data_IF_392574616511
#
_entry.id   IF_392574616511
#
_cell.length_a   1.000
_cell.length_b   1.000
_cell.length_c   1.000
_cell.angle_alpha   90.00
_cell.angle_beta   90.00
_cell.angle_gamma   90.00
#
_symmetry.space_group_name_H-M   'P 1'
#
loop_
_entity.id
_entity.type
_entity.pdbx_description
1 polymer ?
#
# COMPACT_ATOMS: atom_id res chain seq x y z
N UNK A 1 -18.17 13.02 8.76
CA UNK A 1 -18.45 12.13 8.85
C UNK A 1 -17.27 11.16 9.82
N UNK A 2 -17.63 9.85 10.56
CA UNK A 2 -16.45 9.26 11.01
C UNK A 2 -15.66 9.22 9.63
N UNK A 3 -14.18 8.99 10.42
CA UNK A 3 -12.91 8.50 9.72
C UNK A 3 -13.36 6.81 9.36
N UNK A 4 -13.70 6.68 8.29
CA UNK A 4 -12.92 5.34 7.58
C UNK A 4 -12.32 5.21 6.54
N UNK A 5 -12.23 3.41 6.79
CA UNK A 5 -11.42 2.34 5.64
C UNK A 5 -12.18 1.39 5.03
N UNK A 6 -12.13 1.58 4.19
CA UNK A 6 -12.92 0.84 3.23
C UNK A 6 -12.22 -0.09 3.03
N UNK A 7 -12.54 -1.60 2.58
CA UNK A 7 -11.76 -2.95 2.43
C UNK A 7 -12.69 -3.87 1.11
N UNK A 8 -12.07 -3.75 0.34
CA UNK A 8 -12.84 -4.48 -0.77
C UNK A 8 -12.59 -6.12 -0.50
N UNK A 9 -13.43 -6.44 -0.52
CA UNK A 9 -13.91 -8.12 -0.37
C UNK A 9 -14.28 -8.39 -1.81
N UNK A 10 -13.49 -10.08 -1.89
CA UNK A 10 -14.05 -10.99 -3.01
C UNK A 10 -13.88 -12.30 -1.93
N UNK A 11 -13.74 -12.49 -1.26
CA UNK A 11 -13.36 -13.78 -0.04
C UNK A 11 -12.51 -14.45 -0.13
N UNK A 12 -11.44 -14.03 -1.22
CA UNK A 12 -9.88 -14.76 -1.10
C UNK A 12 -9.02 -14.17 0.36
N UNK A 13 -7.92 -15.13 0.13
CA UNK A 13 -7.47 -15.05 1.37
C UNK A 13 -6.66 -13.92 1.88
N UNK A 14 -6.39 -13.28 0.41
CA UNK A 14 -6.14 -11.96 0.43
C UNK A 14 -6.74 -10.70 1.28
N UNK A 15 -7.66 -11.00 0.74
CA UNK A 15 -8.55 -10.01 1.01
C UNK A 15 -9.23 -9.81 2.46
N UNK A 16 -9.17 -11.35 2.67
CA UNK A 16 -9.32 -11.68 4.48
C UNK A 16 -8.22 -10.79 4.91
N UNK A 17 -6.79 -11.10 4.77
CA UNK A 17 -5.50 -10.21 5.27
C UNK A 17 -5.94 -8.65 4.94
N UNK A 18 -6.28 -8.38 4.18
CA UNK A 18 -6.38 -6.86 4.09
C UNK A 18 -7.88 -5.78 4.71
N UNK A 19 -8.53 -6.92 5.11
CA UNK A 19 -9.55 -6.89 6.03
C UNK A 19 -9.22 -6.60 7.68
N UNK A 20 -7.96 -7.48 8.07
CA UNK A 20 -7.48 -7.70 9.74
C UNK A 20 -6.38 -6.67 9.40
N UNK A 21 -5.82 -6.53 8.49
CA UNK A 21 -4.47 -4.89 7.99
C UNK A 21 -5.62 -4.10 8.19
N UNK A 22 -6.81 -3.77 8.04
CA UNK A 22 -7.23 -2.68 7.66
C UNK A 22 -7.75 -2.55 9.27
N UNK A 23 -8.57 -3.85 9.89
CA UNK A 23 -8.93 -3.33 11.28
C UNK A 23 -7.62 -2.92 12.19
N UNK A 24 -6.45 -3.50 12.31
CA UNK A 24 -5.41 -3.10 12.90
C UNK A 24 -5.14 -1.68 12.68
N UNK A 25 -5.33 -1.06 12.04
CA UNK A 25 -4.68 0.37 10.71
C UNK A 25 -5.71 1.51 11.58
N UNK A 26 -7.07 0.77 11.57
CA UNK A 26 -8.14 1.53 11.99
C UNK A 26 -8.40 1.75 13.44
N UNK A 27 -7.68 0.76 14.30
CA UNK A 27 -7.49 0.91 15.63
C UNK A 27 -6.43 2.10 15.88
N UNK A 28 -5.61 2.18 15.03
CA UNK A 28 -4.25 3.10 15.46
C UNK A 28 -5.17 3.86 15.13
N UNK A 29 -6.35 4.60 13.86
CA UNK A 29 -6.82 6.28 13.81
C UNK A 29 -8.14 6.76 14.20
N UNK A 30 -8.62 5.52 15.38
CA UNK A 30 -9.94 5.95 16.22
C UNK A 30 -10.71 5.53 14.48
N UNK A 31 -10.74 4.72 13.85
CA UNK A 31 -11.48 4.92 12.31
C UNK A 31 -12.41 3.97 12.60
N UNK A 32 -13.59 4.11 11.59
CA UNK A 32 -14.40 2.37 11.01
C UNK A 32 -13.92 1.85 9.88
N UNK A 33 -13.73 0.51 9.86
CA UNK A 33 -13.99 -0.70 9.60
C UNK A 33 -15.17 -0.78 7.84
N UNK A 34 -15.54 -0.18 6.49
CA UNK A 34 -16.69 -0.53 5.84
C UNK A 34 -15.95 -1.10 4.98
N UNK A 35 -16.50 -2.54 5.20
CA UNK A 35 -16.31 -3.85 4.03
C UNK A 35 -16.81 -3.73 2.91
N UNK A 36 -16.53 -3.68 1.83
CA UNK A 36 -17.43 -3.54 0.44
C UNK A 36 -17.05 -4.62 -0.13
N UNK A 37 -18.55 -5.28 -1.02
CA UNK A 37 -18.22 -6.80 -1.89
C UNK A 37 -18.79 -5.87 -2.66
N UNK A 38 -18.05 -5.94 -4.01
CA UNK A 38 -18.75 -5.47 -5.27
C UNK A 38 -18.74 -6.86 -6.37
N UNK A 39 -20.48 -6.94 -6.65
CA UNK A 39 -20.63 -7.92 -7.10
C UNK A 39 -21.18 -7.56 -8.71
N UNK A 40 -20.89 -8.52 -9.73
CA UNK A 40 -21.43 -8.45 -10.93
C UNK A 40 -22.80 -8.76 -11.27
N UNK A 41 -24.11 -8.08 -11.54
CA UNK A 41 -24.95 -8.75 -12.13
C UNK A 41 -24.44 -9.70 -12.96
N UNK A 42 -25.14 -10.84 -12.97
CA UNK A 42 -25.37 -12.18 -14.23
C UNK A 42 -26.19 -12.04 -15.27
N UNK A 43 -25.76 -11.45 -16.60
CA UNK A 43 -27.15 -11.37 -17.83
C UNK A 43 -28.02 -11.99 -17.71
N UNK A 44 -28.95 -11.42 -17.97
CA UNK A 44 -30.38 -11.96 -17.47
C UNK A 44 -30.44 -13.34 -18.34
N UNK A 45 -30.11 -13.61 -19.32
CA UNK A 45 -30.48 -14.89 -19.81
C UNK A 45 -29.20 -16.00 -19.25
N UNK A 46 -28.86 -15.68 -18.48
CA UNK A 46 -27.70 -16.69 -17.49
C UNK A 46 -28.50 -16.83 -16.02
N UNK A 47 -28.85 -15.68 -15.93
CA UNK A 47 -29.52 -15.41 -14.53
C UNK A 47 -31.02 -16.50 -14.39
N UNK A 48 -31.59 -16.73 -15.52
CA UNK A 48 -32.77 -17.93 -15.78
C UNK A 48 -32.29 -19.13 -16.06
N UNK A 49 -31.25 -19.95 -15.86
CA UNK A 49 -30.48 -20.81 -15.88
C UNK A 49 -30.76 -22.01 -14.83
N UNK A 50 -31.58 -22.77 -14.84
CA UNK A 50 -32.20 -23.50 -13.34
C UNK A 50 -31.18 -24.09 -12.49
N UNK A 51 -29.70 -24.00 -12.78
CA UNK A 51 -28.53 -24.94 -12.21
C UNK A 51 -28.12 -23.37 -11.09
N UNK A 52 -28.73 -21.87 -11.24
CA UNK A 52 -28.11 -20.79 -10.44
C UNK A 52 -29.02 -20.41 -9.75
N UNK A 53 -29.72 -20.87 -8.99
CA UNK A 53 -30.80 -20.12 -8.35
C UNK A 53 -30.55 -18.89 -7.68
N UNK A 54 -31.35 -17.65 -7.93
CA UNK A 54 -30.92 -16.09 -7.52
C UNK A 54 -30.50 -16.16 -5.84
N UNK A 55 -31.72 -17.16 -5.21
CA UNK A 55 -31.53 -17.63 -3.59
C UNK A 55 -30.46 -17.96 -3.23
N UNK A 56 -29.13 -18.99 -4.20
CA UNK A 56 -28.50 -19.36 -4.14
C UNK A 56 -27.36 -18.18 -4.28
N UNK A 57 -26.70 -17.76 -5.53
CA UNK A 57 -26.11 -16.10 -5.46
C UNK A 57 -26.34 -15.48 -4.03
N UNK A 58 -27.57 -14.78 -4.00
CA UNK A 58 -27.56 -13.55 -2.85
C UNK A 58 -26.82 -14.82 -1.05
N UNK A 59 -27.14 -15.89 -1.48
CA UNK A 59 -27.00 -16.57 -0.01
C UNK A 59 -25.24 -16.69 0.57
N UNK A 60 -24.22 -16.58 -0.90
CA UNK A 60 -23.28 -16.42 -1.23
C UNK A 60 -22.92 -15.19 -0.76
N UNK A 61 -23.03 -14.48 -1.63
CA UNK A 61 -22.68 -13.16 -1.75
C UNK A 61 -22.86 -11.84 -0.28
N UNK A 62 -23.97 -12.67 0.80
CA UNK A 62 -24.11 -12.22 1.75
C UNK A 62 -23.29 -12.74 2.68
N UNK A 63 -22.42 -13.81 2.55
CA UNK A 63 -22.32 -14.54 3.86
C UNK A 63 -20.17 -14.45 3.69
N UNK A 64 -19.95 -13.82 2.43
CA UNK A 64 -18.61 -13.81 2.66
C UNK A 64 -18.41 -12.28 3.47
N UNK A 65 -18.90 -10.71 3.09
CA UNK A 65 -18.89 -9.91 4.19
C UNK A 65 -19.15 -9.97 5.70
N UNK A 66 -20.11 -10.95 5.93
CA UNK A 66 -21.16 -10.82 6.89
C UNK A 66 -20.21 -11.94 8.13
N UNK A 67 -19.52 -13.34 7.31
CA UNK A 67 -18.26 -13.68 8.08
C UNK A 67 -17.10 -13.12 8.33
N UNK A 68 -16.67 -12.29 7.80
CA UNK A 68 -15.35 -11.61 7.63
C UNK A 68 -15.95 -10.12 8.99
N UNK A 69 -16.38 -9.44 8.55
CA UNK A 69 -17.38 -8.53 9.87
C UNK A 69 -17.60 -9.15 10.75
N UNK A 70 -17.83 -10.44 11.57
CA UNK A 70 -18.01 -11.26 13.13
C UNK A 70 -16.82 -11.68 13.11
N UNK A 71 -15.63 -11.93 12.05
CA UNK A 71 -14.36 -12.53 12.49
C UNK A 71 -13.43 -11.06 12.80
N UNK A 72 -13.64 -10.17 12.32
CA UNK A 72 -12.91 -8.38 12.12
C UNK A 72 -13.62 -8.41 14.33
N UNK A 73 -14.82 -8.66 14.19
CA UNK A 73 -15.29 -7.77 15.20
C UNK A 73 -14.73 -8.74 16.64
N UNK A 74 -14.38 -10.05 16.73
CA UNK A 74 -14.22 -11.20 17.42
C UNK A 74 -12.89 -10.31 17.72
N UNK A 75 -11.82 -10.55 16.43
CA UNK A 75 -10.46 -10.26 16.48
C UNK A 75 -10.24 -8.68 17.02
N UNK A 76 -10.63 -7.66 16.93
CA UNK A 76 -10.56 -6.22 17.23
C UNK A 76 -11.71 -5.96 18.15
N UNK A 77 -12.15 -5.83 19.83
CA UNK A 77 -13.57 -5.65 19.85
C UNK A 77 -13.75 -4.15 20.36
N UNK A 78 -12.75 -3.63 20.00
CA UNK A 78 -12.61 -1.67 19.78
C UNK A 78 -12.46 -1.14 18.63
N UNK A 79 -12.98 -1.91 17.86
CA UNK A 79 -13.25 -1.59 16.08
C UNK A 79 -14.04 -1.51 15.25
N UNK A 80 -15.39 -0.33 15.17
CA UNK A 80 -16.34 -0.76 14.63
C UNK A 80 -16.35 -1.17 12.88
N UNK A 81 -16.86 -1.96 12.95
CA UNK A 81 -17.14 -2.92 11.20
C UNK A 81 -18.64 -2.94 10.89
N UNK A 82 -18.98 -2.04 9.44
CA UNK A 82 -19.81 -2.33 8.60
C UNK A 82 -19.56 -2.65 7.43
N UNK A 83 -20.55 -3.70 6.99
CA UNK A 83 -20.63 -4.19 5.76
C UNK A 83 -21.64 -3.67 4.75
N UNK A 84 -20.92 -3.55 3.11
CA UNK A 84 -21.67 -2.89 2.06
C UNK A 84 -21.43 -3.65 1.11
N UNK A 85 -22.77 -4.03 0.03
CA UNK A 85 -22.29 -4.62 -0.95
C UNK A 85 -23.20 -3.37 -2.09
N UNK A 86 -22.51 -3.22 -2.83
CA UNK A 86 -22.67 -3.08 -4.43
C UNK A 86 -22.77 -3.28 -5.86
N UNK A 87 -23.66 -3.57 -6.43
CA UNK A 87 -23.37 -3.83 -8.23
C UNK A 87 -22.56 -3.15 -9.01
N UNK A 88 -22.21 -3.82 -9.56
CA UNK A 88 -21.17 -2.54 -10.86
C UNK A 88 -19.82 -3.50 -11.26
N UNK A 89 -19.39 -2.61 -12.05
CA UNK A 89 -17.94 -2.93 -12.23
C UNK A 89 -16.73 -2.91 -11.32
N UNK A 90 -16.13 -3.81 -10.70
CA UNK A 90 -15.62 -4.25 -8.93
C UNK A 90 -14.24 -2.51 -9.10
N UNK A 91 -13.74 -2.30 -10.33
CA UNK A 91 -12.75 -1.10 -10.17
C UNK A 91 -13.25 0.43 -10.69
N UNK A 92 -14.40 0.43 -10.77
CA UNK A 92 -15.43 1.75 -10.91
C UNK A 92 -15.96 2.02 -9.55
N UNK A 93 -16.55 1.10 -9.09
CA UNK A 93 -17.23 0.93 -7.68
C UNK A 93 -16.23 1.25 -6.44
N UNK A 94 -15.45 0.51 -6.42
CA UNK A 94 -14.18 0.38 -5.31
C UNK A 94 -13.55 2.24 -5.73
N UNK A 95 -13.64 2.70 -6.54
CA UNK A 95 -12.90 3.83 -7.07
C UNK A 95 -13.67 5.37 -6.52
N UNK A 96 -15.45 4.66 -6.58
CA UNK A 96 -16.11 5.72 -5.77
C UNK A 96 -16.23 5.60 -4.56
N UNK A 97 -15.62 4.41 -3.94
CA UNK A 97 -15.91 3.94 -2.62
C UNK A 97 -14.89 4.63 -2.03
N UNK A 98 -13.56 4.89 -2.37
CA UNK A 98 -12.73 5.44 -2.00
C UNK A 98 -12.85 6.95 -1.64
N UNK A 99 -13.66 7.48 -2.61
CA UNK A 99 -13.94 9.26 -2.20
C UNK A 99 -14.77 9.32 -0.85
N UNK A 100 -15.43 8.48 -0.66
CA UNK A 100 -15.93 8.34 0.82
C UNK A 100 -15.10 8.01 1.91
N UNK A 101 -13.62 7.52 2.01
CA UNK A 101 -12.90 6.87 2.92
C UNK A 101 -11.76 7.73 2.69
N UNK A 102 -10.77 7.46 3.98
CA UNK A 102 -9.82 8.10 4.19
C UNK A 102 -8.53 7.20 3.65
N UNK A 103 -8.71 5.95 3.28
CA UNK A 103 -7.84 4.47 2.94
C UNK A 103 -8.65 3.78 2.30
N UNK A 104 -8.34 3.42 1.23
CA UNK A 104 -8.86 1.74 0.44
C UNK A 104 -7.87 0.69 0.82
N UNK A 105 -8.74 -0.64 1.03
CA UNK A 105 -7.26 -1.61 1.30
C UNK A 105 -7.59 -2.88 0.38
N UNK A 106 -6.61 -3.35 -0.09
CA UNK A 106 -6.94 -4.22 -1.23
C UNK A 106 -6.11 -5.39 -0.85
N UNK A 107 -6.55 -6.39 -1.17
CA UNK A 107 -5.89 -7.90 -1.63
C UNK A 107 -5.05 -7.49 -2.84
N UNK A 108 -3.83 -8.02 -2.61
CA UNK A 108 -3.07 -8.50 -3.68
C UNK A 108 -3.05 -9.51 -4.13
N UNK A 109 -3.90 -10.34 -5.13
CA UNK A 109 -3.98 -11.48 -5.50
C UNK A 109 -2.68 -12.32 -6.08
N UNK A 110 -2.46 -13.79 -5.70
CA UNK A 110 -1.21 -14.56 -5.53
C UNK A 110 -1.78 -15.42 -6.65
N UNK A 111 -1.05 -15.71 -7.76
CA UNK A 111 -1.34 -16.50 -8.65
C UNK A 111 -0.70 -17.84 -8.51
N UNK A 112 -1.35 -19.07 -8.72
CA UNK A 112 -1.26 -20.20 -7.72
C UNK A 112 -0.28 -20.60 -7.87
N UNK A 113 0.69 -20.59 -6.95
CA UNK A 113 2.27 -21.54 -7.47
C UNK A 113 3.14 -20.97 -7.95
N UNK A 114 4.57 -20.67 -7.26
CA UNK A 114 6.04 -20.39 -7.91
C UNK A 114 6.00 -18.90 -7.96
N UNK A 115 6.31 -18.10 -6.80
CA UNK A 115 7.40 -17.28 -7.03
C UNK A 115 7.62 -15.73 -7.31
N UNK A 116 6.00 -15.46 -7.73
CA UNK A 116 5.80 -13.84 -8.09
C UNK A 116 4.12 -13.71 -7.65
N UNK A 117 4.52 -12.45 -7.27
CA UNK A 117 3.30 -11.82 -6.16
C UNK A 117 2.87 -10.99 -7.67
N UNK A 118 1.46 -11.17 -7.63
CA UNK A 118 0.77 -9.59 -8.55
C UNK A 118 -0.06 -8.61 -8.19
N UNK A 119 -0.34 -7.81 -8.24
CA UNK A 119 -1.51 -7.17 -7.80
C UNK A 119 -2.70 -7.31 -9.28
N UNK A 120 -4.05 -7.68 -8.49
CA UNK A 120 -4.63 -8.31 -9.57
C UNK A 120 -4.97 -6.78 -10.32
N UNK A 121 -5.67 -7.15 -11.82
CA UNK A 121 -6.73 -6.22 -12.91
C UNK A 121 -7.12 -5.13 -11.95
N UNK A 122 -8.17 -5.50 -10.91
CA UNK A 122 -9.49 -4.81 -10.21
C UNK A 122 -8.26 -3.55 -9.35
N UNK A 123 -7.31 -4.54 -8.70
CA UNK A 123 -6.16 -3.45 -7.64
C UNK A 123 -5.54 -2.46 -8.33
N UNK A 124 -4.72 -3.01 -9.70
CA UNK A 124 -3.98 -1.82 -10.46
C UNK A 124 -5.28 -0.77 -11.10
N UNK A 125 -6.56 -0.90 -11.28
CA UNK A 125 -7.22 -0.16 -12.16
C UNK A 125 -7.80 0.91 -11.32
N UNK A 126 -7.79 0.18 -9.54
CA UNK A 126 -8.28 1.36 -8.89
C UNK A 126 -6.97 2.09 -8.26
N UNK A 127 -5.96 1.37 -8.03
CA UNK A 127 -4.88 2.78 -7.71
C UNK A 127 -4.62 3.52 -8.67
N UNK A 128 -4.53 3.10 -10.30
CA UNK A 128 -4.58 4.25 -11.19
C UNK A 128 -5.41 5.47 -11.41
N UNK A 129 -7.09 4.83 -10.37
CA UNK A 129 -7.80 6.10 -10.63
C UNK A 129 -8.10 6.60 -9.50
N UNK A 130 -7.45 6.31 -8.64
CA UNK A 130 -8.52 6.76 -7.21
C UNK A 130 -6.97 8.00 -6.71
N UNK A 131 -7.78 8.79 -6.25
CA UNK A 131 -6.56 9.84 -5.45
C UNK A 131 -6.41 10.18 -4.02
N UNK A 132 -7.53 8.91 -3.73
CA UNK A 132 -7.36 8.51 -1.88
C UNK A 132 -6.33 7.05 -1.70
N UNK A 133 -5.47 7.41 -0.89
CA UNK A 133 -4.16 6.35 -0.71
C UNK A 133 -4.62 4.84 -0.61
N UNK A 134 -4.41 4.28 -1.25
CA UNK A 134 -4.86 2.42 -1.90
C UNK A 134 -3.50 2.26 -1.32
N UNK A 135 -4.07 0.75 0.18
CA UNK A 135 -2.90 -0.12 0.55
C UNK A 135 -3.51 -1.40 -0.12
N UNK A 136 -2.46 -2.02 -0.87
CA UNK A 136 -2.11 -3.68 -1.03
C UNK A 136 -2.03 -4.39 0.13
N UNK A 137 -2.33 -5.23 0.02
CA UNK A 137 -1.94 -5.86 1.39
C UNK A 137 -2.06 -7.55 0.53
N UNK A 138 -1.15 -8.62 1.12
CA UNK A 138 -0.77 -9.62 0.55
C UNK A 138 -1.32 -10.48 1.41
N UNK A 139 -1.64 -12.14 0.85
CA UNK A 139 -2.14 -13.16 1.47
C UNK A 139 -0.91 -13.61 2.22
N UNK A 140 -1.28 -14.07 3.67
CA UNK A 140 -0.92 -14.75 4.75
C UNK A 140 -0.02 -13.25 5.41
N UNK A 141 -0.28 -12.70 5.21
CA UNK A 141 0.01 -11.27 5.79
C UNK A 141 -0.89 -11.10 7.45
N UNK A 142 -0.11 -11.03 8.50
CA UNK A 142 0.02 -10.88 9.72
C UNK A 142 0.28 -10.05 10.82
N UNK A 143 -0.03 -9.64 11.86
CA UNK A 143 0.24 -8.72 12.56
C UNK A 143 1.76 -8.74 13.11
N UNK A 144 1.99 -10.21 13.17
CA UNK A 144 3.20 -10.47 13.83
C UNK A 144 4.47 -9.89 12.55
N UNK A 145 4.19 -9.58 11.36
CA UNK A 145 5.23 -9.28 10.07
C UNK A 145 5.36 -7.69 10.53
N UNK A 146 4.30 -6.94 11.12
CA UNK A 146 4.38 -5.42 10.88
C UNK A 146 5.28 -5.10 12.05
N UNK A 147 5.68 -6.23 13.20
CA UNK A 147 6.52 -5.95 14.26
C UNK A 147 7.86 -6.42 14.43
N UNK A 148 8.99 -6.11 14.94
CA UNK A 148 10.28 -6.76 15.41
C UNK A 148 10.21 -7.94 16.04
N UNK A 149 11.23 -8.21 15.62
CA UNK A 149 11.19 -10.15 16.91
C UNK A 149 11.50 -9.63 18.06
N UNK A 150 11.19 -10.41 19.32
CA UNK A 150 11.35 -10.13 20.45
C UNK A 150 13.08 -10.68 20.70
N UNK A 151 13.25 -10.50 21.98
CA UNK A 151 14.94 -10.50 21.87
C UNK A 151 15.20 -11.76 21.47
N UNK A 152 15.00 -13.03 21.39
CA UNK A 152 15.40 -14.32 21.13
C UNK A 152 15.23 -14.75 20.18
N UNK A 153 14.32 -13.67 18.79
CA UNK A 153 14.30 -14.04 17.83
C UNK A 153 12.86 -14.74 17.15
N UNK A 154 11.84 -14.43 18.14
CA UNK A 154 10.41 -15.20 17.82
C UNK A 154 9.79 -13.89 17.36
N UNK A 155 8.54 -14.12 15.97
CA UNK A 155 7.69 -13.31 15.45
C UNK A 155 6.65 -12.76 16.56
N UNK A 156 6.49 -11.45 17.11
CA UNK A 156 5.47 -11.40 17.86
C UNK A 156 5.07 -9.86 17.99
N UNK A 157 3.98 -9.97 17.96
CA UNK A 157 3.13 -8.51 17.78
C UNK A 157 3.17 -7.90 19.04
N UNK A 158 3.38 -7.95 20.06
CA UNK A 158 4.02 -7.04 21.13
C UNK A 158 4.99 -6.03 21.36
N UNK A 159 5.59 -6.37 20.48
CA UNK A 159 7.55 -5.73 20.38
C UNK A 159 7.20 -4.40 19.22
N UNK A 160 7.81 -3.26 19.53
CA UNK A 160 7.73 -2.37 18.64
C UNK A 160 7.48 -2.77 16.61
N UNK A 161 6.87 -1.60 16.41
CA UNK A 161 7.15 -1.72 15.07
C UNK A 161 8.23 -1.71 14.18
N UNK A 162 8.11 -2.46 12.89
CA UNK A 162 9.11 -2.36 12.12
C UNK A 162 8.93 -1.22 11.21
N UNK A 163 10.57 -0.03 10.40
CA UNK A 163 10.49 1.14 10.23
C UNK A 163 8.92 1.05 8.74
N UNK A 164 8.41 2.35 8.55
CA UNK A 164 7.96 2.58 7.54
C UNK A 164 8.95 3.18 6.63
N UNK A 165 8.60 2.40 5.59
CA UNK A 165 9.67 2.96 4.31
C UNK A 165 8.98 3.68 3.55
N UNK A 166 9.74 4.65 2.74
CA UNK A 166 9.13 5.73 1.82
C UNK A 166 10.49 5.27 0.89
N UNK A 167 9.53 5.65 -0.38
CA UNK A 167 10.21 5.58 -1.54
C UNK A 167 10.06 6.99 -2.19
N UNK A 168 11.14 7.89 -2.17
CA UNK A 168 11.53 9.39 -2.43
C UNK A 168 11.99 9.78 -3.68
N UNK A 169 11.15 10.78 -4.70
CA UNK A 169 12.29 10.85 -5.76
C UNK A 169 12.47 12.54 -5.38
N UNK A 170 13.64 12.66 -5.00
CA UNK A 170 13.97 14.41 -4.84
C UNK A 170 13.96 15.27 -5.94
N UNK A 171 14.07 14.39 -7.05
CA UNK A 171 13.59 15.69 -8.66
C UNK A 171 11.58 16.07 -8.37
N UNK A 172 11.27 15.45 -7.76
CA UNK A 172 9.73 16.05 -7.84
C UNK A 172 9.60 15.68 -6.36
N UNK A 173 9.84 16.29 -5.27
CA UNK A 173 9.17 15.60 -4.18
C UNK A 173 7.28 15.97 -3.99
N UNK A 174 6.93 15.16 -3.58
CA UNK A 174 5.57 15.16 -3.40
C UNK A 174 5.28 15.11 -1.59
N UNK A 175 4.64 16.46 -1.54
CA UNK A 175 4.04 16.64 -0.03
C UNK A 175 3.11 15.47 0.38
N UNK A 176 2.19 15.30 -0.51
CA UNK A 176 0.77 14.25 0.27
C UNK A 176 1.70 12.58 0.55
N UNK A 177 2.09 12.11 -0.42
CA UNK A 177 3.50 11.33 -0.02
C UNK A 177 4.08 11.32 1.13
N UNK A 178 5.15 12.51 1.20
CA UNK A 178 5.49 13.01 2.71
C UNK A 178 4.82 12.90 3.72
N UNK A 179 3.50 13.66 3.62
CA UNK A 179 2.49 13.63 4.90
C UNK A 179 2.41 12.01 4.72
N UNK A 180 1.72 11.78 4.38
CA UNK A 180 0.95 10.32 4.57
C UNK A 180 2.17 9.56 5.19
N UNK A 181 3.18 9.75 4.72
CA UNK A 181 4.44 8.40 5.43
C UNK A 181 4.62 9.06 6.97
N UNK A 182 5.28 10.16 6.88
CA UNK A 182 5.19 10.49 8.55
C UNK A 182 4.21 10.03 9.25
N UNK A 183 2.86 10.62 8.75
CA UNK A 183 1.62 9.92 9.97
C UNK A 183 1.65 8.66 10.35
N UNK A 184 2.42 7.77 9.02
CA UNK A 184 2.04 6.68 9.02
C UNK A 184 3.25 6.04 10.60
N UNK A 185 3.93 6.76 10.33
CA UNK A 185 5.43 6.70 11.20
C UNK A 185 5.30 6.97 12.53
N UNK A 186 4.23 8.13 12.54
CA UNK A 186 4.16 8.69 13.55
C UNK A 186 3.05 7.99 14.86
N UNK A 187 2.16 7.52 14.05
CA UNK A 187 0.97 6.56 14.29
C UNK A 187 1.47 5.25 15.02
N UNK A 188 2.23 4.53 13.97
CA UNK A 188 3.28 3.52 15.14
C UNK A 188 3.88 3.58 15.83
N UNK A 189 4.22 4.99 16.11
CA UNK A 189 5.74 5.41 17.13
C UNK A 189 6.64 4.65 16.37
N UNK A 190 7.20 4.35 15.13
CA UNK A 190 8.21 3.62 14.32
C UNK A 190 8.73 4.78 13.70
N UNK A 191 10.35 3.91 13.43
CA UNK A 191 11.18 5.17 12.51
C UNK A 191 10.63 4.61 11.34
N UNK A 192 10.84 6.38 10.53
CA UNK A 192 10.99 6.63 8.71
C UNK A 192 12.10 5.97 8.18
N UNK A 193 12.42 4.80 7.04
CA UNK A 193 13.24 4.96 6.41
C UNK A 193 13.06 5.65 5.05
N UNK A 194 13.69 6.73 4.28
CA UNK A 194 13.51 7.15 3.67
C UNK A 194 14.59 6.81 2.22
N UNK A 195 13.84 6.06 1.58
CA UNK A 195 15.11 5.27 0.24
C UNK A 195 14.69 6.58 -1.19
N UNK A 196 15.96 6.62 -1.86
CA UNK A 196 16.22 7.53 -2.62
C UNK A 196 17.25 6.59 -3.62
N UNK A 197 16.63 5.94 -4.75
CA UNK A 197 17.42 5.47 -5.80
C UNK A 197 18.03 6.47 -6.50
N UNK A 198 19.03 6.41 -7.12
CA UNK A 198 19.88 7.45 -8.24
C UNK A 198 20.50 6.62 -9.09
N UNK A 199 20.81 7.16 -10.40
CA UNK A 199 21.68 5.92 -11.31
C UNK A 199 22.96 7.35 -11.81
N UNK A 200 23.51 7.07 -12.55
CA UNK A 200 24.91 7.88 -13.14
C UNK A 200 24.43 7.82 -14.50
N UNK A 201 24.08 9.38 -14.78
CA UNK A 201 23.75 10.03 -16.20
C UNK A 201 24.40 9.51 -17.13
N UNK A 202 23.98 8.82 -18.33
CA UNK A 202 25.20 8.22 -19.37
C UNK A 202 26.40 9.39 -19.69
N UNK A 203 26.34 10.56 -19.42
CA UNK A 203 27.69 11.46 -19.96
C UNK A 203 28.78 11.31 -18.69
N UNK A 204 28.53 10.63 -17.67
CA UNK A 204 29.55 10.40 -17.11
C UNK A 204 30.35 8.83 -17.31
N UNK A 205 29.81 8.26 -18.42
CA UNK A 205 30.91 7.05 -18.54
C UNK A 205 32.41 7.39 -19.46
N UNK A 206 32.09 8.89 -20.28
CA UNK A 206 33.29 9.80 -20.65
C UNK A 206 34.04 10.50 -19.76
N UNK A 207 34.20 10.32 -18.57
CA UNK A 207 34.37 11.15 -17.24
C UNK A 207 35.59 10.63 -16.72
N UNK A 208 34.89 8.83 -16.53
CA UNK A 208 35.22 8.01 -15.84
C UNK A 208 36.77 7.42 -16.46
N UNK A 209 36.57 7.73 -18.15
CA UNK A 209 37.60 7.63 -18.63
C UNK A 209 38.83 8.60 -18.63
N UNK A 210 38.52 9.20 -17.94
CA UNK A 210 39.41 10.27 -17.84
C UNK A 210 39.80 10.28 -16.39
N UNK A 211 39.94 8.97 -15.57
CA UNK A 211 40.56 8.33 -14.49
C UNK A 211 39.68 9.08 -13.17
N UNK A 212 38.62 10.11 -12.93
CA UNK A 212 38.12 10.40 -12.66
C UNK A 212 36.95 9.88 -11.94
N UNK A 213 36.43 9.38 -10.72
CA UNK A 213 35.14 8.39 -10.60
C UNK A 213 34.21 9.50 -10.02
N UNK A 214 33.27 9.92 -10.44
CA UNK A 214 32.14 11.01 -9.88
C UNK A 214 31.43 10.34 -9.01
N UNK A 215 31.53 9.17 -8.69
CA UNK A 215 30.24 8.41 -7.85
C UNK A 215 30.19 9.13 -6.11
N UNK A 216 31.03 9.49 -5.66
CA UNK A 216 31.38 9.63 -4.30
C UNK A 216 30.81 11.41 -4.46
N UNK A 217 31.56 12.50 -4.86
CA UNK A 217 30.64 13.49 -5.01
C UNK A 217 29.33 13.59 -5.07
N UNK A 218 28.70 12.89 -6.42
CA UNK A 218 27.23 12.67 -6.51
C UNK A 218 26.40 12.13 -5.94
N UNK A 219 26.97 11.23 -5.00
CA UNK A 219 26.63 10.56 -3.98
C UNK A 219 26.38 11.54 -2.79
N UNK A 220 27.28 12.48 -2.11
CA UNK A 220 27.08 12.92 -1.49
C UNK A 220 26.25 14.17 -1.76
N UNK A 221 26.10 14.59 -2.94
CA UNK A 221 24.96 15.50 -3.67
C UNK A 221 23.56 15.11 -3.71
N UNK A 222 23.23 13.78 -3.47
CA UNK A 222 22.15 13.10 -4.36
C UNK A 222 21.48 13.01 -2.27
N UNK A 223 22.42 12.78 -1.17
CA UNK A 223 22.20 12.46 0.04
C UNK A 223 22.04 13.95 0.85
N UNK A 224 22.83 15.32 0.46
CA UNK A 224 22.38 16.40 0.92
C UNK A 224 20.89 17.00 0.04
N UNK A 225 20.56 16.43 -1.34
CA UNK A 225 19.44 16.93 -1.48
C UNK A 225 18.08 16.50 -1.10
N UNK A 226 18.36 14.75 -0.98
CA UNK A 226 17.28 13.99 0.21
C UNK A 226 16.87 14.57 2.24
N UNK A 227 18.64 15.12 2.62
CA UNK A 227 18.18 15.51 3.88
C UNK A 227 17.96 17.31 3.67
N UNK A 228 18.18 18.39 2.69
CA UNK A 228 17.13 19.37 2.31
C UNK A 228 15.47 19.07 2.15
N UNK A 229 15.16 18.43 1.33
CA UNK A 229 13.61 17.93 1.16
C UNK A 229 13.11 17.40 2.59
N UNK A 230 14.02 16.41 3.78
CA UNK A 230 13.57 16.00 4.90
C UNK A 230 13.36 16.92 6.04
N UNK A 231 13.96 17.89 5.74
CA UNK A 231 14.37 19.14 6.66
C UNK A 231 12.89 19.65 7.81
N UNK A 232 12.34 20.10 6.89
CA UNK A 232 10.95 20.66 7.33
C UNK A 232 9.98 19.54 8.02
N UNK A 233 10.06 19.25 7.34
CA UNK A 233 8.99 17.31 7.36
C UNK A 233 9.55 16.39 9.39
N UNK A 234 10.85 16.95 9.21
CA UNK A 234 11.34 16.25 10.50
C UNK A 234 11.30 17.21 11.77
N UNK A 235 11.44 18.43 11.60
CA UNK A 235 10.50 19.85 11.62
C UNK A 235 9.21 19.58 12.03
N UNK A 236 8.38 19.31 11.27
CA UNK A 236 6.63 18.85 11.66
C UNK A 236 6.90 18.22 12.23
N UNK A 237 7.00 16.56 11.96
CA UNK A 237 7.24 15.60 12.93
C UNK A 237 8.77 15.19 14.03
N UNK A 238 8.66 15.78 15.08
CA UNK A 238 10.09 15.46 15.86
C UNK A 238 10.17 14.34 16.64
N UNK A 239 9.09 13.91 16.82
CA UNK A 239 9.17 12.27 17.45
C UNK A 239 9.51 11.17 16.39
N UNK A 240 9.49 11.61 15.21
CA UNK A 240 9.47 10.41 14.10
C UNK A 240 11.35 10.63 13.78
N UNK A 241 12.00 9.08 13.78
CA UNK A 241 13.30 9.41 13.91
C UNK A 241 13.50 8.15 12.53
N UNK A 242 14.35 9.50 11.60
CA UNK A 242 14.29 9.87 10.27
C UNK A 242 15.90 9.18 10.12
N UNK A 243 15.47 7.70 9.10
CA UNK A 243 17.10 7.10 8.86
C UNK A 243 16.70 7.25 6.80
N UNK A 244 18.24 8.00 6.41
CA UNK A 244 17.93 8.41 5.15
C UNK A 244 19.45 7.08 4.38
N UNK A 245 18.62 6.81 3.28
CA UNK A 245 19.23 5.94 2.49
C UNK A 245 19.23 6.20 0.77
N UNK A 246 20.09 7.01 0.58
CA UNK A 246 20.43 7.37 -0.83
C UNK A 246 21.60 6.38 -1.29
N UNK A 247 21.08 5.79 -2.61
CA UNK A 247 21.42 4.88 -2.84
C UNK A 247 21.74 4.46 -4.74
N UNK A 248 23.01 4.44 -4.97
CA UNK A 248 23.11 4.21 -6.44
C UNK A 248 22.60 2.73 -7.19
N UNK A 249 21.72 2.99 -8.02
CA UNK A 249 20.99 1.50 -9.00
C UNK A 249 19.67 1.89 -8.76
N UNK A 250 18.86 0.84 -9.20
CA UNK A 250 17.50 1.06 -9.48
C UNK A 250 16.29 1.42 -7.65
N UNK A 251 15.67 2.24 -7.79
CA UNK A 251 14.90 2.75 -6.77
C UNK A 251 14.01 1.78 -6.77
N UNK A 252 13.49 0.78 -7.75
CA UNK A 252 12.21 -0.22 -6.73
C UNK A 252 13.23 -1.52 -6.50
N UNK A 253 14.41 -1.94 -6.74
CA UNK A 253 15.20 -2.68 -6.08
C UNK A 253 15.45 -2.39 -4.48
N UNK A 254 15.60 -1.27 -4.49
CA UNK A 254 16.27 -0.87 -3.24
C UNK A 254 14.97 -0.75 -2.33
N UNK A 255 13.70 -0.50 -2.94
CA UNK A 255 12.16 -0.33 -1.80
C UNK A 255 12.05 -2.19 -1.74
N UNK A 256 11.99 -3.07 -2.67
CA UNK A 256 11.85 -4.41 -2.38
C UNK A 256 12.52 -4.72 -1.41
N UNK A 257 14.04 -4.61 -1.30
CA UNK A 257 14.78 -4.86 -0.50
C UNK A 257 14.62 -4.55 0.69
N UNK A 258 14.36 -3.24 1.30
CA UNK A 258 13.94 -2.41 2.35
C UNK A 258 12.90 -3.00 3.22
N UNK A 259 11.79 -3.39 1.88
CA UNK A 259 9.94 -4.24 2.74
C UNK A 259 10.39 -5.28 3.39
N UNK A 260 11.51 -6.01 3.27
CA UNK A 260 11.56 -6.93 4.27
C UNK A 260 11.86 -7.05 5.70
N UNK A 261 11.94 -5.73 5.96
CA UNK A 261 12.49 -5.41 7.31
C UNK A 261 10.79 -4.17 7.88
N UNK A 262 10.00 -3.90 6.71
CA UNK A 262 9.38 -2.49 7.06
C UNK A 262 7.67 -3.53 7.36
N UNK A 263 7.05 -2.37 8.33
CA UNK A 263 5.51 -2.43 8.48
C UNK A 263 4.84 -2.21 7.56
N UNK A 264 5.64 -1.33 7.21
CA UNK A 264 4.64 -0.32 5.49
C UNK A 264 5.40 0.20 4.38
N UNK A 265 5.15 -0.01 3.28
CA UNK A 265 5.91 0.80 2.50
C UNK A 265 4.91 1.85 1.82
N UNK A 266 5.58 3.08 1.37
CA UNK A 266 4.38 3.92 0.76
C UNK A 266 5.44 4.57 -0.52
N UNK A 267 5.08 4.63 -1.60
CA UNK A 267 5.13 5.21 -2.70
C UNK A 267 4.19 5.67 -3.07
N UNK A 268 4.66 7.19 -4.23
CA UNK A 268 3.87 8.04 -4.56
C UNK A 268 3.76 7.60 -6.36
N UNK A 269 2.35 7.91 -6.70
CA UNK A 269 1.85 7.82 -8.06
C UNK A 269 1.37 9.24 -8.50
N UNK A 270 1.56 9.53 -9.26
CA UNK A 270 1.54 10.94 -10.05
C UNK A 270 0.41 10.99 -11.02
N UNK A 271 -0.02 12.15 -10.49
CA UNK A 271 -2.10 11.94 -11.08
C UNK A 271 -1.37 12.78 -12.50
N UNK A 272 -1.45 12.20 -13.46
CA UNK A 272 -1.48 12.52 -14.98
C UNK A 272 -2.38 12.52 -15.99
N UNK A 273 -2.90 13.54 -16.27
CA UNK A 273 -4.20 13.77 -16.81
C UNK A 273 -3.70 13.92 -18.65
N UNK A 274 -3.20 12.76 -19.07
CA UNK A 274 -2.53 12.89 -20.30
C UNK A 274 -3.47 11.89 -21.12
N UNK A 275 -3.30 12.19 -22.96
CA UNK A 275 -4.35 11.17 -23.53
C UNK A 275 -3.87 9.55 -23.55
N UNK A 276 -2.58 9.58 -22.79
CA UNK A 276 -2.12 7.75 -22.93
C UNK A 276 -2.77 7.00 -22.04
N UNK A 277 -4.42 8.09 -20.98
CA UNK A 277 -4.81 7.02 -19.67
C UNK A 277 -4.00 7.10 -18.28
N UNK A 278 -4.46 6.64 -16.98
CA UNK A 278 -3.71 6.40 -15.98
C UNK A 278 -2.54 5.58 -16.02
N UNK A 279 -1.22 6.25 -15.23
CA UNK A 279 -0.26 5.26 -15.13
C UNK A 279 0.38 5.06 -13.98
N UNK A 280 0.43 4.30 -13.50
CA UNK A 280 1.31 3.86 -12.09
C UNK A 280 2.58 3.98 -11.64
N UNK A 281 3.56 4.51 -12.56
CA UNK A 281 4.81 4.28 -12.98
C UNK A 281 5.36 3.20 -12.55
N UNK A 282 6.79 2.88 -13.03
CA UNK A 282 7.37 1.87 -12.75
C UNK A 282 8.25 0.96 -11.65
N UNK A 283 8.39 2.54 -10.56
CA UNK A 283 8.48 2.07 -9.54
C UNK A 283 7.52 1.36 -8.42
N UNK A 284 6.89 1.91 -8.43
CA UNK A 284 5.24 2.17 -8.04
C UNK A 284 4.72 0.78 -8.36
N UNK A 285 5.03 0.52 -9.57
CA UNK A 285 4.26 -0.72 -10.28
C UNK A 285 5.56 -2.05 -9.66
N UNK A 286 6.22 -1.88 -9.90
CA UNK A 286 7.28 -3.12 -9.25
C UNK A 286 7.44 -3.36 -8.16
N UNK A 287 7.24 -2.29 -7.13
CA UNK A 287 6.81 -2.28 -5.34
C UNK A 287 5.55 -3.04 -4.94
N UNK A 288 4.72 -2.41 -6.09
CA UNK A 288 3.24 -3.37 -5.47
C UNK A 288 2.98 -4.77 -6.09
N UNK A 289 3.85 -5.30 -6.84
CA UNK A 289 3.96 -6.97 -7.16
C UNK A 289 5.39 -7.17 -6.47
N UNK A 290 6.48 -6.69 -6.08
CA UNK A 290 7.83 -7.57 -5.66
C UNK A 290 7.62 -7.42 -3.62
N UNK A 291 7.37 -6.39 -3.14
CA UNK A 291 7.59 -5.70 -1.80
C UNK A 291 7.01 -6.85 -0.80
N UNK A 292 7.61 -7.11 -0.05
CA UNK A 292 6.78 -8.22 1.04
C UNK A 292 6.06 -7.99 1.96
N UNK A 293 6.22 -6.46 2.84
CA UNK A 293 5.08 -5.64 3.57
C UNK A 293 4.07 -5.10 2.47
N UNK A 294 3.09 -4.86 3.50
CA UNK A 294 1.34 -3.90 2.30
C UNK A 294 2.21 -2.41 2.06
N UNK A 295 1.54 -2.04 0.96
CA UNK A 295 1.45 -1.24 -0.13
C UNK A 295 0.73 -0.17 -0.31
N UNK A 296 1.65 1.35 0.74
CA UNK A 296 0.68 2.20 0.21
C UNK A 296 0.78 2.93 -0.61
N UNK A 297 0.06 3.38 -2.12
CA UNK A 297 0.22 4.15 -3.30
C UNK A 297 -0.45 5.07 -2.74
N UNK A 298 -0.03 6.05 -2.75
CA UNK A 298 -0.39 7.45 -2.54
C UNK A 298 -0.55 8.66 -3.74
N UNK A 299 -1.30 9.22 -4.18
CA UNK A 299 -1.59 10.35 -5.41
C UNK A 299 -1.21 11.18 -4.77
N UNK A 300 -0.46 12.19 -5.61
CA UNK A 300 -0.18 13.04 -5.62
C UNK A 300 0.27 14.27 -7.34
N UNK A 301 0.16 14.99 -7.34
CA UNK A 301 0.07 15.97 -8.61
C UNK A 301 1.53 16.35 -8.72
#
# INVERSE_FOLDING_TARGET
MPRTIAVGLDGSPESRAAARWAAREAALRGAVVKLVHVWQPVPEPMAQAPLLGAETQQHWTERIPREAAEGLALSHPGVEVSTEQRGGRPAEVLAEVAEEAELLVLGSRALSGIGGYLVGSVGQAVVARTEVPVVVVRAGEQAVDEHLKDPVGIPSAATAFRPVVLGLDTGSPAGEVLAFAFEEAQRRAARLTVVQGWNLPASYAYTMAGGYDPREDLARAQAGALTEVLLPWRKKYPDVEVDELSRLGSPASHLIDASHDASLVVVGRRVRRGPFGVHIGAVTHAVMHHATAPVAVVAHH
#
